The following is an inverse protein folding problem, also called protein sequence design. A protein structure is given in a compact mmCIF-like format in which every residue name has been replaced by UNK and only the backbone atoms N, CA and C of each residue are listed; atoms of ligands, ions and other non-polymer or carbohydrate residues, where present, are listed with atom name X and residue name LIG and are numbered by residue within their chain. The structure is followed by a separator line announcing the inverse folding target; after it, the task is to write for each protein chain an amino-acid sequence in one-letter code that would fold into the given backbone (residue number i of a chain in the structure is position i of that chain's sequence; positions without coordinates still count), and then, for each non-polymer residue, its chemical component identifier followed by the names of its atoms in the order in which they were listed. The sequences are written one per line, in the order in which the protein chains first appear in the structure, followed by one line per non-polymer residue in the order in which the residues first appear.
data_IF_548935519633
#
_entry.id   IF_548935519633
#
_cell.length_a   1.000
_cell.length_b   1.000
_cell.length_c   1.000
_cell.angle_alpha   90.00
_cell.angle_beta   90.00
_cell.angle_gamma   90.00
#
_symmetry.space_group_name_H-M   'P 1'
#
loop_
_entity.id
_entity.type
_entity.pdbx_description
1 polymer ?
#
# COMPACT_ATOMS: atom_id res chain seq x y z
N UNK A 1 70.86 12.82 -25.10
CA UNK A 1 69.93 13.61 -24.18
C UNK A 1 68.60 13.25 -24.63
N UNK A 2 67.59 12.09 -23.88
CA UNK A 2 66.81 11.63 -24.02
C UNK A 2 65.40 12.11 -23.43
N UNK A 3 64.95 12.80 -24.89
CA UNK A 3 62.88 13.45 -24.42
C UNK A 3 62.39 13.06 -24.16
N UNK A 4 61.19 12.60 -23.11
CA UNK A 4 60.59 12.19 -22.68
C UNK A 4 59.44 12.42 -22.63
N UNK A 5 58.56 11.96 -23.56
CA UNK A 5 57.28 12.28 -24.33
C UNK A 5 56.81 12.05 -23.17
N UNK A 6 55.61 12.84 -22.15
CA UNK A 6 54.18 12.79 -21.14
C UNK A 6 53.18 12.05 -21.91
N UNK A 7 52.43 11.23 -22.17
CA UNK A 7 51.24 10.79 -22.84
C UNK A 7 50.86 11.09 -21.64
N UNK A 8 49.50 12.11 -21.44
CA UNK A 8 48.24 12.80 -20.91
C UNK A 8 47.22 11.38 -20.88
N UNK A 9 46.94 10.57 -20.18
CA UNK A 9 45.51 9.95 -20.71
C UNK A 9 44.27 10.85 -19.68
N UNK A 10 43.92 11.21 -21.01
CA UNK A 10 42.40 11.90 -20.60
C UNK A 10 41.44 11.38 -20.36
N UNK A 11 40.82 10.75 -19.11
CA UNK A 11 39.48 10.33 -18.68
C UNK A 11 38.59 10.89 -19.44
N UNK A 12 38.11 9.65 -19.91
CA UNK A 12 36.79 9.87 -21.03
C UNK A 12 35.34 10.06 -19.68
N UNK A 13 34.87 10.90 -19.22
CA UNK A 13 34.04 11.58 -18.44
C UNK A 13 32.74 10.88 -19.30
N UNK A 14 32.50 9.84 -18.43
CA UNK A 14 31.22 9.48 -18.95
C UNK A 14 30.16 9.84 -18.80
N UNK A 15 29.41 10.97 -19.19
CA UNK A 15 28.37 11.53 -18.82
C UNK A 15 27.35 10.82 -19.37
N UNK A 16 26.65 10.26 -18.28
CA UNK A 16 25.07 10.11 -18.87
C UNK A 16 24.31 10.64 -18.79
N UNK A 17 23.71 10.87 -20.66
CA UNK A 17 22.66 11.51 -20.58
C UNK A 17 21.41 10.96 -20.19
N UNK A 18 21.02 12.17 -19.20
CA UNK A 18 19.32 11.50 -19.08
C UNK A 18 18.63 11.71 -20.39
N UNK A 19 18.22 10.55 -20.77
CA UNK A 19 17.24 10.14 -21.92
C UNK A 19 15.98 11.16 -21.54
N UNK A 20 15.86 12.23 -22.74
CA UNK A 20 14.48 13.13 -22.87
C UNK A 20 13.50 12.49 -23.73
N UNK A 21 13.31 11.20 -23.71
CA UNK A 21 12.45 10.42 -23.99
C UNK A 21 11.09 10.52 -22.92
N UNK A 22 10.25 11.09 -23.39
CA UNK A 22 8.51 11.07 -23.41
C UNK A 22 8.62 11.66 -21.96
N UNK A 23 7.43 12.98 -21.63
CA UNK A 23 7.17 13.39 -20.21
C UNK A 23 6.86 12.20 -18.93
N UNK A 24 8.37 12.26 -18.23
CA UNK A 24 8.14 11.40 -17.29
C UNK A 24 7.49 12.16 -16.06
N UNK A 25 5.81 11.77 -15.98
CA UNK A 25 4.72 12.13 -15.13
C UNK A 25 5.50 11.94 -13.50
N UNK A 26 5.39 12.85 -12.63
CA UNK A 26 6.01 12.59 -11.21
C UNK A 26 5.11 11.19 -10.78
N UNK A 27 6.03 10.83 -9.88
CA UNK A 27 5.38 9.51 -9.48
C UNK A 27 5.36 9.88 -7.82
N UNK A 28 3.53 9.69 -7.21
CA UNK A 28 3.95 9.56 -5.50
C UNK A 28 2.91 7.98 -5.71
N UNK A 29 3.73 7.59 -4.76
CA UNK A 29 3.82 5.86 -4.41
C UNK A 29 3.74 5.69 -3.07
N UNK A 30 2.89 4.90 -2.49
CA UNK A 30 2.68 4.44 -1.05
C UNK A 30 3.26 2.91 -1.52
N UNK A 31 4.25 2.55 -0.07
CA UNK A 31 3.95 0.99 0.13
C UNK A 31 3.76 0.84 1.78
N UNK A 32 2.96 0.20 1.54
CA UNK A 32 2.05 -0.68 3.24
C UNK A 32 2.74 -1.48 3.25
N UNK A 33 2.48 -2.31 4.57
CA UNK A 33 3.27 -3.92 5.28
C UNK A 33 2.28 -3.70 6.32
N UNK A 34 1.07 -4.62 6.07
CA UNK A 34 -0.08 -4.75 7.21
C UNK A 34 -1.04 -5.54 7.36
N UNK A 35 -2.21 -5.55 7.67
CA UNK A 35 -2.69 -6.96 7.98
C UNK A 35 -4.11 -6.29 7.47
N UNK A 36 -5.03 -7.08 5.98
CA UNK A 36 -6.28 -6.68 5.89
C UNK A 36 -7.09 -6.63 7.35
N UNK A 37 -7.96 -5.74 7.32
CA UNK A 37 -8.96 -5.53 8.38
C UNK A 37 -10.33 -6.59 8.33
N UNK A 38 -10.62 -6.73 6.71
CA UNK A 38 -11.84 -7.43 6.67
C UNK A 38 -11.75 -8.18 5.19
N UNK A 39 -12.73 -8.33 4.38
CA UNK A 39 -12.65 -9.89 3.56
C UNK A 39 -12.39 -8.39 2.52
N UNK A 40 -11.71 -8.29 1.06
CA UNK A 40 -12.34 -7.30 0.21
C UNK A 40 -13.53 -7.42 -0.29
N UNK A 41 -14.09 -6.35 -1.06
CA UNK A 41 -15.50 -6.11 -0.98
C UNK A 41 -15.47 -5.29 -2.58
N UNK A 42 -16.62 -6.38 -3.17
CA UNK A 42 -16.61 -5.65 -4.77
C UNK A 42 -17.40 -4.43 -4.90
N UNK A 43 -17.62 -3.39 -5.47
CA UNK A 43 -18.06 -2.11 -4.93
C UNK A 43 -18.12 -1.58 -6.69
N UNK A 44 -19.47 -0.50 -6.77
CA UNK A 44 -19.73 -0.36 -8.07
C UNK A 44 -19.57 1.16 -7.69
N UNK A 45 -18.87 1.92 -8.97
CA UNK A 45 -18.92 3.57 -8.96
C UNK A 45 -20.19 4.06 -9.45
N UNK A 46 -20.91 5.02 -9.24
CA UNK A 46 -21.57 5.96 -10.47
C UNK A 46 -21.57 5.94 -11.46
N UNK A 47 -20.35 5.63 -12.03
CA UNK A 47 -20.10 5.57 -13.16
C UNK A 47 -20.32 4.11 -14.15
N UNK A 48 -20.92 2.98 -13.41
CA UNK A 48 -20.78 1.54 -13.60
C UNK A 48 -20.10 0.92 -13.72
N UNK A 49 -18.67 1.57 -13.30
CA UNK A 49 -17.36 0.90 -13.15
C UNK A 49 -17.10 -0.46 -11.71
N UNK A 50 -17.07 -1.32 -11.70
CA UNK A 50 -16.96 -2.36 -11.12
C UNK A 50 -15.24 -2.17 -10.27
N UNK A 51 -15.04 -2.25 -8.92
CA UNK A 51 -14.08 -1.88 -8.32
C UNK A 51 -14.03 -2.22 -7.14
N UNK A 52 -12.82 -3.02 -6.28
CA UNK A 52 -12.42 -3.86 -5.28
C UNK A 52 -12.26 -3.20 -4.65
N UNK A 53 -12.46 -2.84 -2.89
CA UNK A 53 -12.26 -1.96 -2.16
C UNK A 53 -11.73 -2.77 -0.83
N UNK A 54 -10.49 -2.89 -0.55
CA UNK A 54 -10.19 -3.34 1.49
C UNK A 54 -9.47 -2.28 2.18
N UNK A 55 -9.28 -3.12 3.09
CA UNK A 55 -8.46 -1.50 4.04
C UNK A 55 -7.57 -2.11 5.18
N UNK A 56 -5.96 -2.09 4.77
CA UNK A 56 -4.81 -2.40 5.56
C UNK A 56 -4.74 -1.88 7.00
N UNK A 57 -4.34 -2.48 7.83
CA UNK A 57 -4.29 -1.67 9.25
C UNK A 57 -2.57 -2.00 9.24
N UNK A 58 -1.92 -0.73 9.51
CA UNK A 58 -0.55 -0.85 9.68
C UNK A 58 -0.92 0.22 11.33
N UNK A 59 0.17 -0.44 12.02
CA UNK A 59 0.58 -0.12 13.17
C UNK A 59 2.01 0.59 13.61
N UNK A 60 1.92 1.90 14.23
CA UNK A 60 3.43 2.53 14.32
C UNK A 60 3.10 2.83 15.99
N UNK A 61 4.09 3.20 16.65
CA UNK A 61 4.97 3.26 17.86
C UNK A 61 4.97 4.59 18.35
N UNK A 62 3.77 5.18 19.38
CA UNK A 62 3.96 6.58 18.89
C UNK A 62 5.24 6.81 20.21
N UNK A 63 5.82 8.52 20.07
CA UNK A 63 6.81 8.71 21.09
C UNK A 63 6.69 8.24 22.19
N UNK A 64 7.71 7.52 23.37
CA UNK A 64 7.63 7.13 24.96
C UNK A 64 6.78 8.28 25.59
N UNK A 65 5.94 7.94 26.23
CA UNK A 65 5.32 9.21 27.32
C UNK A 65 6.22 9.23 28.47
N UNK A 66 5.68 10.26 29.64
CA UNK A 66 6.14 10.36 30.38
C UNK A 66 7.33 8.72 31.73
N UNK A 67 6.61 7.72 31.52
CA UNK A 67 6.69 6.69 32.01
C UNK A 67 7.32 5.96 31.48
N UNK A 68 8.01 5.74 29.55
CA UNK A 68 8.41 5.25 29.16
C UNK A 68 8.27 4.67 28.09
N UNK A 69 7.23 4.22 28.10
CA UNK A 69 5.89 3.65 27.40
C UNK A 69 5.47 3.96 25.98
N UNK A 70 5.37 3.38 24.99
CA UNK A 70 5.58 3.44 23.56
C UNK A 70 3.49 2.58 23.49
N UNK A 71 2.68 4.18 23.22
CA UNK A 71 1.43 3.65 22.96
C UNK A 71 1.49 2.95 21.42
N UNK A 72 0.52 2.26 21.05
CA UNK A 72 0.77 1.59 19.68
C UNK A 72 -0.62 2.15 18.67
N UNK A 73 -0.20 2.80 17.71
CA UNK A 73 -1.26 3.69 16.55
C UNK A 73 -1.62 3.32 15.20
N UNK A 74 -2.33 2.76 15.51
CA UNK A 74 -2.99 1.77 14.37
C UNK A 74 -4.19 2.47 13.31
N UNK A 75 -3.18 2.66 11.82
CA UNK A 75 -4.00 3.36 11.00
C UNK A 75 -4.23 2.49 9.88
N UNK A 76 -5.73 2.94 9.95
CA UNK A 76 -6.53 1.98 8.19
C UNK A 76 -6.38 3.03 6.95
N UNK A 77 -5.46 2.34 6.23
CA UNK A 77 -5.38 2.43 4.83
C UNK A 77 -6.65 1.75 3.97
N UNK A 78 -7.53 2.67 3.38
CA UNK A 78 -8.60 2.19 2.42
C UNK A 78 -8.04 2.43 1.23
N UNK A 79 -8.11 0.75 0.54
CA UNK A 79 -7.22 0.74 -0.94
C UNK A 79 -8.33 0.33 -1.96
N UNK A 80 -8.49 1.15 -2.98
CA UNK A 80 -9.45 0.86 -4.31
C UNK A 80 -8.89 0.26 -5.23
N UNK A 81 -9.24 -0.54 -6.02
CA UNK A 81 -8.48 -1.23 -7.19
C UNK A 81 -9.77 -1.70 -7.85
N UNK A 82 -9.03 -0.86 -9.22
CA UNK A 82 -10.05 -0.88 -10.52
C UNK A 82 -9.41 -1.99 -11.37
N UNK A 83 -8.48 -2.66 -11.50
CA UNK A 83 -7.66 -3.88 -12.19
C UNK A 83 -8.22 -5.12 -12.13
N UNK A 84 -8.96 -5.15 -13.10
CA UNK A 84 -9.93 -6.50 -13.53
C UNK A 84 -9.18 -7.88 -12.82
N UNK A 85 -8.00 -7.91 -13.40
CA UNK A 85 -7.13 -8.74 -13.34
C UNK A 85 -6.52 -9.31 -11.88
N UNK A 86 -6.63 -8.40 -10.88
CA UNK A 86 -6.22 -7.99 -9.38
C UNK A 86 -7.37 -7.99 -8.61
N UNK A 87 -8.51 -7.61 -9.06
CA UNK A 87 -9.73 -8.01 -8.64
C UNK A 87 -10.15 -9.43 -8.27
N UNK A 88 -10.15 -10.16 -9.36
CA UNK A 88 -10.33 -11.66 -9.00
C UNK A 88 -9.44 -12.39 -7.70
N UNK A 89 -8.22 -12.16 -8.00
CA UNK A 89 -7.35 -12.12 -7.04
C UNK A 89 -7.62 -11.49 -5.53
N UNK A 90 -8.12 -10.39 -5.38
CA UNK A 90 -7.83 -9.44 -4.30
C UNK A 90 -9.28 -10.46 -3.29
N UNK A 91 -10.34 -10.81 -4.41
CA UNK A 91 -11.43 -11.67 -3.48
C UNK A 91 -10.91 -12.90 -3.28
N UNK A 92 -10.01 -13.77 -3.38
CA UNK A 92 -9.37 -14.62 -2.47
C UNK A 92 -8.62 -14.58 -1.45
N UNK A 93 -8.59 -13.18 -0.85
CA UNK A 93 -8.18 -12.89 0.12
C UNK A 93 -8.57 -12.78 1.22
N UNK A 94 -8.42 -12.91 2.70
CA UNK A 94 -9.29 -13.13 4.16
C UNK A 94 -8.92 -12.77 4.91
N UNK A 95 -10.14 -11.54 5.34
CA UNK A 95 -9.18 -11.10 6.59
C UNK A 95 -7.69 -11.21 7.67
N UNK A 96 -7.34 -10.59 8.12
CA UNK A 96 -6.41 -11.25 9.01
C UNK A 96 -4.87 -10.87 7.91
N UNK A 97 -4.92 -11.67 7.16
CA UNK A 97 -3.68 -11.46 6.25
C UNK A 97 -2.87 -11.27 6.16
N UNK A 98 -1.40 -11.13 6.30
CA UNK A 98 -0.49 -10.08 6.07
C UNK A 98 -0.09 -10.03 4.58
N UNK A 99 0.29 -8.38 4.44
CA UNK A 99 0.21 -8.23 3.30
C UNK A 99 1.06 -6.87 2.60
N UNK A 100 1.82 -6.92 1.49
CA UNK A 100 2.37 -5.95 0.73
C UNK A 100 1.81 -5.49 0.24
N UNK A 101 1.49 -4.30 -0.32
CA UNK A 101 0.72 -3.24 -1.26
C UNK A 101 1.61 -1.71 -1.48
N UNK A 102 1.92 -1.98 -2.63
CA UNK A 102 1.74 -0.59 -3.54
C UNK A 102 0.46 -0.08 -3.89
N UNK A 103 0.60 1.41 -4.03
CA UNK A 103 -0.34 2.10 -4.04
C UNK A 103 -0.10 3.21 -4.82
N UNK A 104 -0.78 3.94 -5.64
CA UNK A 104 -0.83 5.33 -5.91
C UNK A 104 -0.93 6.21 -5.02
N UNK A 105 -0.52 7.09 -4.55
CA UNK A 105 -1.02 8.15 -3.59
C UNK A 105 -1.55 9.06 -4.29
N UNK A 106 -2.69 9.85 -3.89
CA UNK A 106 -3.42 11.28 -4.43
C UNK A 106 -4.31 11.72 -2.94
N UNK A 107 -3.97 13.03 -2.98
CA UNK A 107 -4.59 14.15 -2.21
C UNK A 107 -5.51 14.79 -2.97
N UNK A 108 -7.15 14.65 -2.83
CA UNK A 108 -8.04 15.96 -3.46
C UNK A 108 -7.76 17.01 -1.87
N UNK A 109 -7.65 18.34 -2.26
CA UNK A 109 -8.12 19.07 -1.19
C UNK A 109 -9.46 19.68 -1.53
N UNK A 110 -10.12 20.32 0.09
CA UNK A 110 -11.34 20.18 -0.10
C UNK A 110 -11.67 21.53 -1.08
N UNK A 111 -12.87 21.82 -1.81
CA UNK A 111 -13.68 22.33 -2.30
C UNK A 111 -13.45 23.95 -1.35
N UNK A 112 -13.35 25.10 -1.67
CA UNK A 112 -13.11 26.02 -1.22
C UNK A 112 -14.47 26.93 -0.47
N UNK A 113 -15.39 26.29 -0.64
CA UNK A 113 -16.54 26.73 -0.72
C UNK A 113 -17.60 25.83 -0.07
N UNK A 114 -17.79 24.41 -0.40
CA UNK A 114 -17.88 23.18 0.28
C UNK A 114 -18.44 23.24 2.08
N UNK A 115 -19.46 22.51 1.99
CA UNK A 115 -19.58 22.92 3.41
C UNK A 115 -18.91 21.43 4.13
N UNK A 116 -17.82 21.62 5.27
CA UNK A 116 -16.74 20.95 6.16
C UNK A 116 -17.85 19.54 6.17
N UNK A 117 -19.20 19.75 6.64
CA UNK A 117 -19.58 18.33 6.43
C UNK A 117 -19.90 17.11 5.63
N UNK A 118 -19.46 17.61 4.64
CA UNK A 118 -19.51 17.57 2.66
C UNK A 118 -18.28 16.73 2.73
N UNK A 119 -18.15 15.33 1.69
CA UNK A 119 -17.49 14.40 1.06
C UNK A 119 -16.26 15.80 0.71
N UNK A 120 -16.62 16.83 0.02
CA UNK A 120 -16.18 17.83 -0.76
C UNK A 120 -15.80 19.24 -0.34
N UNK A 121 -15.96 19.20 1.22
CA UNK A 121 -15.54 20.07 2.12
C UNK A 121 -14.49 19.09 2.72
N UNK A 122 -13.56 18.23 2.75
CA UNK A 122 -13.08 17.22 3.63
C UNK A 122 -11.66 17.09 2.77
N UNK A 123 -11.02 16.87 3.31
CA UNK A 123 -9.17 16.58 2.30
C UNK A 123 -9.73 15.01 2.61
N UNK A 124 -9.55 14.22 0.55
CA UNK A 124 -9.87 13.21 0.69
C UNK A 124 -8.32 12.19 0.19
N UNK A 125 -8.08 11.45 0.75
CA UNK A 125 -6.99 10.75 0.43
C UNK A 125 -7.49 9.59 -0.22
N UNK A 126 -6.52 9.22 -1.41
CA UNK A 126 -7.13 7.84 -2.60
C UNK A 126 -5.61 7.25 -2.88
N UNK A 127 -6.22 5.87 -2.05
CA UNK A 127 -5.09 4.83 -2.50
C UNK A 127 -5.32 4.53 -3.55
N UNK A 128 -5.15 4.19 -4.56
CA UNK A 128 -5.38 3.30 -6.17
C UNK A 128 -4.17 2.02 -6.23
N UNK A 129 -4.91 0.81 -5.93
CA UNK A 129 -3.92 -0.32 -6.19
C UNK A 129 -3.13 -0.44 -7.10
N UNK A 130 -1.82 -0.77 -7.30
CA UNK A 130 -1.10 -1.19 -8.18
C UNK A 130 -0.70 -2.73 -8.00
N UNK A 131 -0.08 -2.83 -7.08
CA UNK A 131 0.50 -4.16 -6.43
C UNK A 131 -0.15 -4.89 -5.28
N UNK A 132 -0.46 -5.85 -5.31
CA UNK A 132 -0.41 -6.60 -3.72
C UNK A 132 0.59 -8.01 -3.49
N UNK A 133 1.17 -8.78 -2.63
CA UNK A 133 1.44 -9.66 -1.98
C UNK A 133 1.01 -10.11 -0.76
N UNK A 134 0.70 -11.51 -0.46
CA UNK A 134 0.53 -12.00 0.85
C UNK A 134 1.99 -12.22 1.23
N UNK A 135 2.40 -11.79 2.17
CA UNK A 135 3.71 -12.27 3.19
C UNK A 135 2.78 -13.57 4.37
N UNK A 136 1.83 -13.62 4.77
CA UNK A 136 1.28 -14.51 5.00
C UNK A 136 -0.51 -14.49 5.53
N UNK A 137 -1.46 -15.53 5.31
CA UNK A 137 -2.18 -15.65 5.66
C UNK A 137 -2.54 -15.85 7.43
N UNK A 138 -3.43 -15.08 8.00
CA UNK A 138 -4.25 -14.97 8.70
C UNK A 138 -4.27 -16.29 9.33
N UNK A 139 -4.46 -16.61 10.65
CA UNK A 139 -4.85 -17.60 11.59
C UNK A 139 -6.01 -17.98 11.03
N UNK A 140 -7.09 -18.57 10.49
CA UNK A 140 -8.40 -19.31 9.97
C UNK A 140 -8.61 -19.66 11.40
N UNK A 141 -9.80 -19.49 12.06
CA UNK A 141 -10.49 -20.02 13.37
C UNK A 141 -11.16 -21.62 12.48
N UNK A 142 -10.46 -22.21 12.49
CA UNK A 142 -10.84 -23.61 12.03
C UNK A 142 -9.81 -24.66 12.51
N UNK A 143 -9.77 -24.68 13.98
CA UNK A 143 -9.04 -25.86 14.29
C UNK A 143 -9.01 -26.19 16.35
N UNK A 144 -10.50 -25.71 16.22
CA UNK A 144 -10.79 -26.30 17.55
C UNK A 144 -12.32 -27.20 17.67
N UNK A 145 -12.44 -28.36 16.35
CA UNK A 145 -13.54 -29.12 16.77
C UNK A 145 -12.57 -30.44 16.81
N UNK A 146 -12.49 -31.23 17.41
CA UNK A 146 -11.94 -32.61 17.44
C UNK A 146 -11.38 -33.36 18.08
N UNK A 147 -11.86 -33.25 19.71
CA UNK A 147 -11.69 -34.56 20.71
C UNK A 147 -12.66 -33.97 21.47
N UNK A 148 -13.97 -34.87 21.75
CA UNK A 148 -14.61 -35.01 22.82
C UNK A 148 -15.13 -36.06 22.89
N UNK A 149 -14.07 -37.33 22.37
CA UNK A 149 -14.64 -38.60 22.46
C UNK A 149 -15.14 -38.90 23.59
N UNK A 150 -16.33 -39.60 23.60
CA UNK A 150 -17.09 -40.32 24.31
C UNK A 150 -16.75 -41.30 25.35
N UNK A 151 -16.68 -40.63 27.19
CA UNK A 151 -16.24 -41.76 28.16
C UNK A 151 -18.11 -41.92 28.12
N UNK A 152 -18.00 -43.31 27.21
CA UNK A 152 -19.44 -44.41 27.83
C UNK A 152 -18.59 -45.54 28.27
N UNK A 153 -18.71 -46.29 29.72
CA UNK A 153 -18.65 -46.69 30.48
C UNK A 153 -18.88 -46.82 31.98
#
# INVERSE_FOLDING_TARGET
MFSAIRTASASRATARAFSTSTRRHDLAKITLIGNLGRDPEVKTTKNDKEYVSYSVATTSFSAPNENGERLPNTTWHRVMSFLPGSNKYLQTLKAGSKVYVEAAYEIREPEPEADPSTPQGQRQIFLRHETIKVISKGKSSESEEGHHDSEHL
#
